data_IF_598357554889
#
_entry.id   IF_598357554889
#
_cell.length_a   1.000
_cell.length_b   1.000
_cell.length_c   1.000
_cell.angle_alpha   90.00
_cell.angle_beta   90.00
_cell.angle_gamma   90.00
#
_symmetry.space_group_name_H-M   'P 1'
#
loop_
_entity.id
_entity.type
_entity.pdbx_description
1 polymer ?
#
# COMPACT_ATOMS: atom_id res chain seq x y z
N UNK A 1 -6.07 9.22 -11.96
CA UNK A 1 -6.82 8.23 -12.97
C UNK A 1 -7.57 7.62 -11.93
N UNK A 2 -6.68 6.20 -11.41
CA UNK A 2 -7.70 5.14 -10.60
C UNK A 2 -8.58 5.75 -9.49
N UNK A 3 -8.57 7.09 -9.10
CA UNK A 3 -9.41 8.30 -7.94
C UNK A 3 -10.75 8.52 -8.65
N UNK A 4 -10.64 9.20 -9.80
CA UNK A 4 -11.25 9.55 -11.02
C UNK A 4 -12.34 8.58 -11.29
N UNK A 5 -11.37 7.43 -11.78
CA UNK A 5 -12.77 5.92 -12.56
C UNK A 5 -13.27 5.69 -11.07
N UNK A 6 -12.85 5.54 -9.91
CA UNK A 6 -13.21 4.80 -8.52
C UNK A 6 -14.42 5.48 -8.44
N UNK A 7 -14.21 6.55 -8.02
CA UNK A 7 -15.68 7.86 -7.43
C UNK A 7 -16.78 7.55 -8.41
N UNK A 8 -16.25 7.70 -10.01
CA UNK A 8 -17.09 7.74 -11.01
C UNK A 8 -18.02 6.97 -11.05
N UNK A 9 -17.46 5.77 -10.81
CA UNK A 9 -18.35 4.13 -10.78
C UNK A 9 -19.21 3.57 -9.59
N UNK A 10 -18.42 4.46 -8.79
CA UNK A 10 -18.59 3.79 -6.78
C UNK A 10 -20.03 4.88 -6.56
N UNK A 11 -19.91 5.73 -6.76
CA UNK A 11 -20.63 7.24 -6.20
C UNK A 11 -21.16 7.84 -7.24
N UNK A 12 -22.42 7.62 -7.26
CA UNK A 12 -23.96 8.40 -8.00
C UNK A 12 -23.34 10.07 -8.64
N UNK A 13 -23.29 10.85 -7.00
CA UNK A 13 -22.98 11.98 -7.60
C UNK A 13 -21.65 12.69 -7.99
N UNK A 14 -20.61 11.50 -8.15
CA UNK A 14 -19.36 11.41 -8.99
C UNK A 14 -19.41 11.21 -10.49
N UNK A 15 -20.23 10.63 -10.57
CA UNK A 15 -20.91 10.03 -12.19
C UNK A 15 -20.98 11.32 -12.98
N UNK A 16 -19.99 12.08 -13.35
CA UNK A 16 -19.78 13.05 -14.07
C UNK A 16 -19.47 13.06 -15.50
N UNK A 17 -19.47 13.56 -16.57
CA UNK A 17 -18.59 13.36 -17.60
C UNK A 17 -17.29 14.10 -17.62
N UNK A 18 -16.83 15.19 -16.78
CA UNK A 18 -15.72 15.52 -16.71
C UNK A 18 -14.80 14.70 -15.61
N UNK A 19 -15.31 14.11 -14.87
CA UNK A 19 -14.45 13.23 -14.52
C UNK A 19 -13.58 12.03 -15.05
N UNK A 20 -14.15 11.44 -15.61
CA UNK A 20 -14.56 10.20 -16.84
C UNK A 20 -13.40 10.84 -17.91
N UNK A 21 -13.60 12.13 -18.72
CA UNK A 21 -12.66 13.05 -19.92
C UNK A 21 -11.50 13.07 -18.89
N UNK A 22 -11.19 13.00 -17.90
CA UNK A 22 -9.76 13.66 -17.41
C UNK A 22 -9.57 12.42 -16.99
N UNK A 23 -9.87 11.18 -16.83
CA UNK A 23 -9.45 9.88 -16.47
C UNK A 23 -9.02 9.48 -17.30
N UNK A 24 -9.79 9.85 -18.68
CA UNK A 24 -9.44 9.07 -19.60
C UNK A 24 -8.00 10.00 -20.37
N UNK A 25 -7.70 11.35 -20.23
CA UNK A 25 -6.72 11.92 -20.54
C UNK A 25 -5.32 11.77 -19.52
N UNK A 26 -5.91 11.52 -18.58
CA UNK A 26 -4.48 11.20 -17.67
C UNK A 26 -4.06 9.23 -17.90
N UNK A 27 -4.95 8.70 -18.20
CA UNK A 27 -4.52 7.41 -18.82
C UNK A 27 -3.89 7.71 -19.91
N UNK A 28 -4.27 8.03 -21.04
CA UNK A 28 -3.63 8.30 -22.73
C UNK A 28 -2.35 8.81 -21.61
N UNK A 29 -1.96 9.59 -20.88
CA UNK A 29 -0.78 10.60 -20.47
C UNK A 29 0.18 9.14 -20.74
N UNK A 30 -0.37 8.60 -19.08
CA UNK A 30 0.06 7.23 -18.71
C UNK A 30 0.69 6.12 -19.84
N UNK A 31 0.01 5.97 -21.04
CA UNK A 31 0.42 4.76 -22.25
C UNK A 31 1.34 5.46 -22.52
N UNK A 32 1.24 6.43 -22.63
CA UNK A 32 2.48 7.65 -23.92
C UNK A 32 3.58 7.52 -22.88
N UNK A 33 3.56 8.31 -21.76
CA UNK A 33 4.73 8.65 -21.22
C UNK A 33 5.50 7.91 -19.67
N UNK A 34 4.62 7.29 -19.19
CA UNK A 34 4.96 6.73 -18.06
C UNK A 34 6.06 5.67 -18.37
N UNK A 35 6.14 5.07 -19.09
CA UNK A 35 7.52 3.81 -19.51
C UNK A 35 8.68 4.94 -19.90
N UNK A 36 9.64 3.86 -19.48
CA UNK A 36 11.16 5.32 -19.17
C UNK A 36 12.01 4.79 -20.52
N UNK A 37 11.74 3.66 -21.35
CA UNK A 37 12.53 3.27 -22.48
C UNK A 37 11.61 2.03 -23.40
N UNK A 38 10.41 1.91 -23.88
CA UNK A 38 9.48 1.10 -24.58
C UNK A 38 10.56 0.10 -25.39
N UNK A 39 10.72 -0.94 -25.46
CA UNK A 39 9.54 -1.59 -24.88
C UNK A 39 9.49 -2.27 -23.36
N UNK A 40 10.64 -2.16 -22.77
CA UNK A 40 10.84 -2.00 -21.20
C UNK A 40 9.74 -1.59 -20.44
N UNK A 41 8.99 -2.21 -19.35
CA UNK A 41 7.71 -1.29 -18.48
C UNK A 41 8.35 -0.82 -17.26
N UNK A 42 9.69 -0.23 -17.34
CA UNK A 42 10.35 0.73 -16.83
C UNK A 42 9.62 1.64 -16.57
N UNK A 43 8.92 2.14 -15.58
CA UNK A 43 7.88 3.30 -15.22
C UNK A 43 9.50 4.53 -14.98
N UNK A 44 8.72 5.81 -15.27
CA UNK A 44 9.93 7.17 -14.68
C UNK A 44 8.62 7.38 -13.06
N UNK A 45 9.91 7.65 -12.44
CA UNK A 45 8.92 7.93 -10.89
C UNK A 45 8.18 9.78 -10.98
N UNK A 46 8.93 10.76 -12.20
CA UNK A 46 8.81 11.99 -12.36
C UNK A 46 9.37 12.30 -14.01
N UNK A 47 8.08 12.23 -14.34
CA UNK A 47 7.93 13.56 -15.87
C UNK A 47 7.73 14.34 -15.94
N UNK A 48 8.41 15.31 -16.54
CA UNK A 48 8.03 17.18 -16.99
C UNK A 48 6.46 16.72 -17.37
N UNK A 49 6.21 18.19 -17.67
CA UNK A 49 4.60 18.42 -17.89
C UNK A 49 4.72 17.58 -19.70
N UNK A 50 5.42 17.88 -20.58
CA UNK A 50 5.60 17.26 -21.55
C UNK A 50 5.24 15.78 -22.26
N UNK A 51 5.60 15.09 -20.74
CA UNK A 51 5.92 13.34 -20.85
C UNK A 51 7.27 13.25 -20.93
N UNK A 52 8.20 14.03 -20.71
CA UNK A 52 10.05 13.39 -20.68
C UNK A 52 10.07 12.91 -19.68
N UNK A 53 10.79 12.00 -18.87
CA UNK A 53 11.25 11.43 -17.94
C UNK A 53 12.15 12.12 -17.49
N UNK A 54 12.32 12.03 -15.82
CA UNK A 54 13.66 13.20 -15.14
C UNK A 54 13.92 12.58 -14.23
N UNK A 55 13.02 11.91 -13.31
CA UNK A 55 13.68 10.79 -12.40
C UNK A 55 12.87 9.59 -12.58
N UNK A 56 13.76 8.32 -12.14
CA UNK A 56 13.88 6.91 -12.23
C UNK A 56 13.60 6.21 -10.92
N UNK A 57 13.26 5.93 -10.12
CA UNK A 57 13.30 5.51 -9.00
C UNK A 57 12.97 3.65 -9.08
N UNK A 58 14.31 3.30 -8.86
CA UNK A 58 14.69 1.43 -8.50
C UNK A 58 13.84 1.10 -7.30
N UNK A 59 12.33 0.80 -7.99
CA UNK A 59 11.20 0.42 -7.21
C UNK A 59 10.17 0.27 -7.66
N UNK A 60 9.46 -0.29 -7.64
CA UNK A 60 8.19 -0.85 -8.30
C UNK A 60 7.03 -0.10 -8.04
N UNK A 61 6.77 0.92 -7.29
CA UNK A 61 5.84 2.20 -6.83
C UNK A 61 5.10 2.64 -7.73
N UNK A 62 5.64 3.45 -9.03
CA UNK A 62 5.28 4.50 -10.14
C UNK A 62 4.57 2.97 -11.35
N UNK A 63 4.40 2.15 -11.22
CA UNK A 63 4.44 0.60 -11.85
C UNK A 63 2.70 -0.12 -11.30
N UNK A 64 2.52 0.02 -9.97
CA UNK A 64 2.01 -0.71 -9.31
C UNK A 64 0.86 0.47 -9.65
N UNK A 65 0.79 2.06 -9.22
CA UNK A 65 0.22 2.99 -9.34
C UNK A 65 -0.53 2.53 -11.03
N UNK A 66 0.39 2.79 -11.87
CA UNK A 66 -0.15 2.30 -13.34
C UNK A 66 -0.79 0.92 -13.16
N UNK A 67 -0.53 0.23 -13.05
CA UNK A 67 -1.42 -1.03 -12.81
C UNK A 67 -2.90 -1.12 -12.23
N UNK A 68 -3.07 -0.02 -11.65
CA UNK A 68 -4.09 0.50 -10.82
C UNK A 68 -5.19 1.53 -11.72
N UNK A 69 -4.49 2.39 -12.48
CA UNK A 69 -5.08 3.31 -13.29
C UNK A 69 -5.97 2.56 -14.11
N UNK A 70 -4.44 1.77 -15.11
CA UNK A 70 -5.31 0.92 -16.36
C UNK A 70 -6.47 0.29 -16.18
N UNK A 71 -6.38 -1.10 -14.31
CA UNK A 71 -7.52 -1.60 -14.57
C UNK A 71 -8.81 -1.03 -13.95
N UNK A 72 -8.61 0.14 -13.31
CA UNK A 72 -9.98 1.21 -12.98
C UNK A 72 -10.44 1.94 -14.75
N UNK A 73 -9.35 2.37 -15.43
CA UNK A 73 -9.83 3.02 -17.17
C UNK A 73 -10.62 1.41 -17.51
N UNK A 74 -9.83 0.34 -17.72
CA UNK A 74 -10.62 -0.58 -18.42
C UNK A 74 -12.00 -0.51 -17.86
N UNK A 75 -12.39 -0.95 -16.16
CA UNK A 75 -13.85 -1.09 -15.54
C UNK A 75 -14.62 -0.05 -16.25
N UNK A 76 -14.47 1.06 -16.42
CA UNK A 76 -15.06 2.56 -16.57
C UNK A 76 -15.53 2.57 -17.91
N UNK A 77 -14.52 2.44 -19.10
CA UNK A 77 -14.80 2.51 -20.37
C UNK A 77 -15.35 0.78 -21.19
N UNK A 78 -14.58 -0.16 -20.55
CA UNK A 78 -14.66 -1.59 -21.24
C UNK A 78 -13.52 -1.34 -22.45
N UNK A 79 -12.86 -0.91 -22.69
CA UNK A 79 -11.51 -0.64 -23.49
C UNK A 79 -10.51 -1.94 -23.18
N UNK A 80 -10.60 -3.12 -23.83
CA UNK A 80 -9.43 -4.39 -23.38
C UNK A 80 -8.21 -3.63 -23.23
N UNK A 81 -7.59 -2.63 -24.14
CA UNK A 81 -6.24 -2.20 -24.21
C UNK A 81 -5.73 -1.69 -23.05
N UNK A 82 -6.69 -1.27 -22.27
CA UNK A 82 -6.63 -0.98 -20.62
C UNK A 82 -5.77 -2.15 -19.44
N UNK A 83 -7.28 -2.90 -19.92
CA UNK A 83 -7.03 -4.59 -18.96
C UNK A 83 -5.64 -4.84 -19.49
N UNK A 84 -5.15 -5.14 -20.46
CA UNK A 84 -3.86 -5.39 -21.55
C UNK A 84 -2.25 -4.83 -20.70
N UNK A 85 -2.73 -4.04 -20.77
CA UNK A 85 -2.03 -3.20 -20.07
C UNK A 85 -1.34 -3.11 -18.57
N UNK A 86 -2.85 -3.22 -17.85
CA UNK A 86 -2.93 -3.30 -16.54
C UNK A 86 -2.32 -5.17 -16.06
N UNK A 87 -2.18 -5.82 -17.11
CA UNK A 87 -1.97 -7.30 -16.87
C UNK A 87 -0.43 -7.40 -16.67
N UNK A 88 -0.27 -7.18 -18.18
CA UNK A 88 1.57 -7.10 -18.49
C UNK A 88 2.39 -6.03 -17.10
N UNK A 89 1.77 -5.16 -17.21
CA UNK A 89 2.89 -4.73 -15.82
C UNK A 89 2.39 -5.32 -14.73
N UNK A 90 1.51 -6.16 -14.03
CA UNK A 90 1.46 -6.92 -13.21
C UNK A 90 2.23 -7.92 -13.12
N UNK A 91 2.21 -8.77 -14.13
CA UNK A 91 3.22 -10.16 -14.66
C UNK A 91 4.04 -9.36 -14.09
N UNK A 92 5.06 -8.18 -14.87
CA UNK A 92 6.05 -7.58 -14.53
C UNK A 92 6.67 -7.31 -12.99
N UNK A 93 5.53 -6.91 -12.79
CA UNK A 93 6.08 -6.35 -11.29
C UNK A 93 6.33 -7.28 -10.53
N UNK A 94 5.62 -8.49 -10.53
CA UNK A 94 5.67 -10.01 -10.11
C UNK A 94 6.79 -10.66 -9.97
N UNK A 95 7.26 -10.62 -11.66
CA UNK A 95 8.51 -11.20 -11.77
C UNK A 95 9.86 -10.04 -11.09
N UNK A 96 9.72 -8.89 -11.54
CA UNK A 96 10.61 -8.61 -10.03
C UNK A 96 10.98 -8.39 -8.80
N UNK A 97 9.81 -8.83 -8.21
CA UNK A 97 9.77 -8.76 -6.38
C UNK A 97 9.75 -10.52 -6.61
N UNK A 98 9.21 -11.21 -7.27
CA UNK A 98 9.97 -12.96 -6.48
C UNK A 98 10.91 -13.58 -7.03
N UNK A 99 11.29 -13.32 -8.56
CA UNK A 99 12.18 -13.64 -9.30
C UNK A 99 13.21 -13.13 -10.26
N UNK A 100 13.47 -11.78 -10.06
CA UNK A 100 14.54 -10.99 -10.78
C UNK A 100 14.42 -9.58 -10.62
N UNK A 101 15.16 -9.15 -9.50
CA UNK A 101 15.08 -7.70 -9.30
C UNK A 101 15.75 -6.63 -10.66
N UNK A 102 16.54 -7.23 -10.88
CA UNK A 102 17.68 -6.73 -11.92
C UNK A 102 17.07 -5.92 -13.19
N UNK A 103 16.12 -5.46 -13.61
CA UNK A 103 15.33 -4.90 -14.61
C UNK A 103 14.82 -3.64 -14.01
N UNK A 104 14.74 -3.23 -12.03
CA UNK A 104 14.80 -1.83 -11.51
C UNK A 104 16.22 -1.54 -11.20
N UNK A 105 17.41 -1.94 -11.43
CA UNK A 105 18.84 -1.66 -11.54
C UNK A 105 19.24 -1.27 -10.38
N UNK A 106 18.80 -1.77 -9.32
CA UNK A 106 19.99 -1.73 -7.97
C UNK A 106 20.29 -3.05 -7.76
N UNK A 107 21.54 -3.16 -8.33
CA UNK A 107 22.43 -4.38 -7.66
C UNK A 107 22.81 -4.20 -6.43
N UNK A 108 22.61 -5.69 -5.71
CA UNK A 108 22.70 -5.15 -4.29
C UNK A 108 24.57 -5.05 -3.84
N UNK A 109 24.74 -4.11 -3.34
CA UNK A 109 26.17 -4.44 -2.98
C UNK A 109 26.55 -5.41 -1.63
N UNK A 110 27.61 -5.76 -1.91
CA UNK A 110 28.40 -6.74 -0.30
C UNK A 110 28.04 -6.29 0.93
N UNK A 111 28.15 -5.01 0.93
CA UNK A 111 28.04 -4.61 2.58
C UNK A 111 26.19 -4.10 2.78
N UNK A 112 25.55 -4.16 1.79
CA UNK A 112 24.23 -3.94 2.03
C UNK A 112 23.50 -5.17 2.40
N UNK A 113 22.55 -5.13 3.83
CA UNK A 113 21.70 -6.36 4.09
C UNK A 113 20.51 -6.62 3.04
N UNK A 114 20.79 -7.54 3.38
CA UNK A 114 18.93 -8.48 2.36
C UNK A 114 18.22 -8.06 3.40
N UNK A 115 17.23 -7.01 2.73
CA UNK A 115 16.05 -6.67 3.61
C UNK A 115 14.92 -6.39 2.59
N UNK A 116 13.62 -6.74 3.40
CA UNK A 116 12.55 -6.69 2.62
C UNK A 116 11.82 -5.67 3.23
N UNK A 117 11.36 -4.72 2.49
CA UNK A 117 10.53 -4.07 3.11
C UNK A 117 9.12 -3.71 2.77
N UNK A 118 8.44 -3.39 4.37
CA UNK A 118 6.74 -3.80 4.00
C UNK A 118 5.62 -3.35 3.14
N UNK A 119 6.18 -2.36 2.72
CA UNK A 119 5.70 -1.48 1.09
C UNK A 119 5.31 -2.55 0.24
N UNK A 120 6.43 -3.80 -0.18
CA UNK A 120 7.06 -4.12 -1.37
C UNK A 120 5.45 -5.23 -1.44
N UNK A 121 5.41 -6.69 -0.24
CA UNK A 121 4.10 -7.02 -0.29
C UNK A 121 2.86 -6.49 0.07
N UNK A 122 2.38 -5.08 0.48
CA UNK A 122 1.43 -4.46 0.72
C UNK A 122 1.09 -3.86 -0.75
N UNK A 123 1.63 -3.58 -1.20
CA UNK A 123 1.45 -2.89 -2.68
C UNK A 123 0.89 -4.11 -3.80
N UNK A 124 1.79 -5.01 -3.65
CA UNK A 124 1.31 -6.57 -4.18
C UNK A 124 0.00 -7.29 -3.75
N UNK A 125 -0.47 -7.12 -2.12
CA UNK A 125 -1.82 -7.55 -2.07
C UNK A 125 -2.70 -6.41 -2.54
N UNK A 126 -2.53 -4.94 -2.41
CA UNK A 126 -3.16 -3.81 -2.99
C UNK A 126 -3.59 -4.61 -4.48
N UNK A 127 -2.63 -4.61 -5.17
CA UNK A 127 -2.62 -5.10 -6.99
C UNK A 127 -3.69 -6.05 -6.85
N UNK A 128 -3.49 -7.66 -6.15
CA UNK A 128 -3.84 -8.67 -6.08
C UNK A 128 -4.88 -8.29 -6.09
N UNK A 129 -5.82 -7.65 -4.58
CA UNK A 129 -7.07 -7.17 -4.28
C UNK A 129 -7.80 -6.11 -5.57
N UNK A 130 -6.80 -5.35 -5.91
CA UNK A 130 -7.39 -4.31 -7.01
C UNK A 130 -7.96 -5.16 -8.84
N UNK A 131 -7.39 -6.22 -8.85
CA UNK A 131 -7.27 -7.16 -10.31
C UNK A 131 -8.43 -7.74 -9.90
N UNK A 132 -8.40 -8.18 -8.68
CA UNK A 132 -9.53 -9.95 -8.41
C UNK A 132 -11.06 -9.42 -7.97
N UNK A 133 -11.14 -7.85 -8.02
CA UNK A 133 -12.43 -7.21 -7.56
C UNK A 133 -13.18 -7.13 -9.09
N UNK A 134 -12.53 -7.24 -10.22
CA UNK A 134 -13.21 -7.26 -11.56
C UNK A 134 -13.93 -8.40 -12.19
N UNK A 135 -12.86 -9.25 -11.78
CA UNK A 135 -12.86 -11.07 -12.49
C UNK A 135 -12.23 -11.97 -11.51
N UNK A 136 -13.38 -12.61 -11.58
CA UNK A 136 -13.24 -13.99 -10.57
C UNK A 136 -12.23 -15.09 -10.77
N UNK A 137 -11.98 -14.78 -12.49
CA UNK A 137 -11.07 -15.65 -12.89
C UNK A 137 -9.51 -15.12 -12.22
N UNK A 138 -9.35 -14.07 -12.46
CA UNK A 138 -8.09 -12.94 -11.94
C UNK A 138 -8.16 -13.16 -10.47
N UNK A 139 -9.26 -13.07 -9.78
CA UNK A 139 -9.25 -13.40 -8.24
C UNK A 139 -8.52 -14.90 -7.78
N UNK A 140 -9.21 -15.72 -8.71
CA UNK A 140 -8.42 -17.37 -8.55
C UNK A 140 -6.82 -17.04 -9.22
N UNK A 141 -6.67 -16.66 -10.20
CA UNK A 141 -5.43 -16.89 -10.66
C UNK A 141 -4.33 -16.34 -9.67
N UNK A 142 -4.62 -15.50 -8.56
CA UNK A 142 -4.24 -14.43 -7.83
C UNK A 142 -4.20 -14.52 -6.29
N UNK A 143 -4.55 -15.51 -6.13
CA UNK A 143 -4.60 -16.13 -4.78
C UNK A 143 -3.63 -16.71 -4.06
N UNK A 144 -2.99 -17.58 -4.75
CA UNK A 144 -1.27 -17.74 -4.18
C UNK A 144 -0.79 -16.60 -4.01
N UNK A 145 -0.94 -15.72 -4.94
CA UNK A 145 -0.08 -14.12 -4.87
C UNK A 145 0.04 -13.22 -3.40
N UNK A 146 -1.75 -13.36 -3.16
CA UNK A 146 -2.35 -12.91 -2.48
C UNK A 146 -1.69 -13.44 -0.87
N UNK A 147 -1.99 -14.91 -0.54
CA UNK A 147 -1.90 -15.69 0.46
C UNK A 147 0.28 -15.33 0.86
N UNK A 148 0.89 -15.25 -0.55
CA UNK A 148 1.69 -15.08 0.00
C UNK A 148 2.15 -13.63 0.29
N UNK A 149 1.70 -12.65 -0.10
CA UNK A 149 1.88 -11.02 0.25
C UNK A 149 1.12 -11.16 1.21
N UNK A 150 0.42 -11.55 2.18
CA UNK A 150 -0.06 -11.19 3.17
C UNK A 150 0.74 -11.96 4.54
N UNK A 151 1.07 -13.59 4.22
CA UNK A 151 2.36 -13.97 4.54
C UNK A 151 3.62 -13.30 5.11
N UNK A 152 3.72 -12.73 3.76
CA UNK A 152 5.01 -11.69 3.89
C UNK A 152 5.13 -10.45 4.81
N UNK A 153 3.77 -9.44 4.80
CA UNK A 153 3.41 -8.33 5.54
C UNK A 153 3.23 -9.29 7.09
N UNK A 154 2.62 -10.24 7.34
CA UNK A 154 2.47 -10.97 8.81
C UNK A 154 4.08 -10.93 9.35
N UNK A 155 5.18 -11.32 8.31
CA UNK A 155 6.55 -11.52 9.01
C UNK A 155 7.31 -9.86 9.92
N UNK A 156 6.56 -8.90 9.65
CA UNK A 156 6.40 -7.60 9.83
C UNK A 156 6.55 -7.43 11.25
N UNK A 157 5.77 -7.90 11.48
CA UNK A 157 5.46 -8.47 13.49
C UNK A 157 6.75 -9.52 13.99
N UNK A 158 7.47 -8.57 14.65
CA UNK A 158 8.48 -8.69 15.65
C UNK A 158 8.37 -8.98 17.29
N UNK A 159 9.53 -9.04 17.67
CA UNK A 159 9.57 -9.14 19.45
C UNK A 159 8.52 -9.43 19.82
N UNK A 160 8.02 -11.02 19.12
CA UNK A 160 7.39 -11.63 20.26
C UNK A 160 5.31 -11.16 20.32
N UNK A 161 5.79 -10.72 18.66
CA UNK A 161 3.88 -9.31 18.45
C UNK A 161 3.91 -8.49 19.29
N UNK A 162 4.97 -7.83 19.79
CA UNK A 162 5.28 -6.35 20.39
C UNK A 162 5.58 -4.89 19.67
N UNK A 163 6.08 -5.20 18.18
CA UNK A 163 6.40 -4.67 17.35
C UNK A 163 6.13 -4.96 15.69
N UNK A 164 5.94 -3.84 15.10
CA UNK A 164 5.59 -3.88 13.49
C UNK A 164 6.77 -3.46 13.14
N UNK A 165 7.82 -3.73 12.38
CA UNK A 165 9.09 -3.30 11.76
C UNK A 165 8.77 -3.00 9.96
N UNK A 166 9.45 -1.74 10.08
CA UNK A 166 9.17 -1.60 7.94
C UNK A 166 10.16 -2.29 7.45
N UNK A 167 11.07 -2.88 8.14
CA UNK A 167 12.46 -4.22 7.15
C UNK A 167 12.54 -4.84 8.09
N UNK A 168 12.55 -6.57 7.64
CA UNK A 168 12.64 -7.27 7.95
C UNK A 168 13.65 -8.13 7.58
N UNK A 169 14.25 -9.04 7.16
CA UNK A 169 15.33 -9.56 6.48
C UNK A 169 14.81 -10.38 5.46
N UNK A 170 15.02 -10.95 4.60
CA UNK A 170 14.48 -11.82 3.14
C UNK A 170 13.23 -13.15 4.00
N UNK A 171 13.98 -13.74 4.88
CA UNK A 171 13.49 -14.62 5.68
C UNK A 171 12.55 -14.26 6.82
N UNK A 172 12.12 -13.14 7.02
CA UNK A 172 11.10 -12.31 8.09
C UNK A 172 11.97 -12.13 9.59
N UNK A 173 13.33 -12.52 9.72
CA UNK A 173 13.65 -11.80 10.59
C UNK A 173 13.94 -10.63 11.04
N UNK A 174 14.21 -9.91 12.61
CA UNK A 174 14.30 -8.46 12.49
C UNK A 174 16.17 -8.48 12.45
N UNK A 175 16.33 -7.31 11.28
CA UNK A 175 17.35 -6.42 10.98
C UNK A 175 18.06 -5.69 12.37
N UNK A 176 19.01 -5.19 12.56
CA UNK A 176 19.99 -4.72 13.37
C UNK A 176 19.92 -2.80 12.75
N UNK A 177 20.38 -1.96 13.70
CA UNK A 177 20.36 -1.02 13.64
C UNK A 177 19.68 -0.11 13.57
N UNK A 178 19.62 0.84 12.86
CA UNK A 178 18.59 2.12 12.85
C UNK A 178 17.72 1.14 11.71
N UNK A 179 17.96 0.53 10.64
CA UNK A 179 16.98 0.27 9.63
C UNK A 179 16.09 -0.98 9.90
N UNK A 180 16.52 -1.95 10.67
CA UNK A 180 15.56 -3.22 11.22
C UNK A 180 14.74 -2.24 12.70
N UNK A 181 15.09 -1.30 13.44
CA UNK A 181 14.17 -0.58 14.52
C UNK A 181 13.12 0.06 13.70
N UNK A 182 13.28 0.42 12.27
CA UNK A 182 12.36 1.39 12.02
C UNK A 182 11.10 1.17 12.47
N UNK A 183 9.83 1.91 12.53
CA UNK A 183 8.54 1.42 12.58
C UNK A 183 8.27 2.80 12.16
N UNK A 184 6.57 2.47 11.32
CA UNK A 184 5.80 3.88 10.78
C UNK A 184 4.37 3.39 11.23
N UNK A 185 3.63 3.77 12.31
CA UNK A 185 2.51 3.47 12.69
C UNK A 185 1.40 3.96 11.74
N UNK A 186 1.40 4.69 10.65
CA UNK A 186 0.50 4.93 9.55
C UNK A 186 0.62 3.60 8.47
N UNK A 187 1.95 3.42 8.17
CA UNK A 187 1.76 2.40 7.47
C UNK A 187 1.57 0.79 7.77
N UNK A 188 1.64 0.51 9.32
CA UNK A 188 0.94 -0.73 10.10
C UNK A 188 -0.49 -0.70 9.65
N UNK A 189 -0.84 0.26 10.10
CA UNK A 189 -2.28 0.73 10.12
C UNK A 189 -3.01 0.77 8.40
N UNK A 190 -2.15 0.95 7.85
CA UNK A 190 -2.74 0.58 6.06
C UNK A 190 -1.96 -0.50 5.69
N UNK A 191 -1.45 -1.49 6.40
CA UNK A 191 -1.19 -2.98 6.01
C UNK A 191 -2.51 -3.61 6.64
N UNK A 192 -3.00 -3.07 8.05
CA UNK A 192 -3.67 -3.80 8.75
C UNK A 192 -5.20 -3.74 7.74
N UNK A 193 -5.49 -2.77 7.39
CA UNK A 193 -6.38 -2.78 6.84
C UNK A 193 -6.74 -3.34 5.54
N UNK A 194 -5.52 -3.32 4.48
CA UNK A 194 -5.25 -4.61 3.64
C UNK A 194 -5.40 -5.92 3.78
N UNK A 195 -4.76 -6.38 4.83
CA UNK A 195 -4.95 -7.76 5.59
C UNK A 195 -6.53 -7.85 6.05
N UNK A 196 -7.14 -7.29 6.83
CA UNK A 196 -8.40 -7.28 7.35
C UNK A 196 -9.29 -7.73 5.98
N UNK A 197 -8.85 -7.11 4.92
CA UNK A 197 -10.18 -6.80 3.83
C UNK A 197 -9.39 -8.12 2.91
N UNK A 198 -8.94 -8.80 3.20
CA UNK A 198 -7.82 -9.92 2.79
C UNK A 198 -8.56 -11.05 3.48
N UNK A 199 -8.48 -11.21 4.75
CA UNK A 199 -9.41 -11.84 6.02
C UNK A 199 -10.50 -11.97 5.88
N UNK A 200 -11.23 -11.00 5.50
CA UNK A 200 -12.56 -11.34 5.26
C UNK A 200 -13.33 -11.77 4.48
N UNK A 201 -12.38 -11.80 3.65
CA UNK A 201 -12.88 -12.60 1.69
C UNK A 201 -12.69 -13.95 2.26
N UNK A 202 -12.17 -14.39 2.86
CA UNK A 202 -11.56 -15.31 3.10
C UNK A 202 -12.81 -15.99 4.38
N UNK A 203 -12.86 -15.41 5.15
CA UNK A 203 -13.86 -15.84 6.32
C UNK A 203 -13.35 -16.02 7.54
N UNK A 204 -11.58 -15.76 7.12
CA UNK A 204 -10.33 -16.30 8.56
C UNK A 204 -10.81 -15.50 9.32
N UNK A 205 -11.38 -15.88 10.41
CA UNK A 205 -11.41 -14.99 12.14
C UNK A 205 -10.60 -14.77 12.96
N UNK A 206 -9.78 -15.54 12.70
CA UNK A 206 -8.91 -15.98 13.29
C UNK A 206 -7.29 -15.12 13.13
N UNK A 207 -7.05 -14.89 11.55
CA UNK A 207 -6.31 -14.09 11.13
C UNK A 207 -6.94 -12.62 10.94
N UNK A 208 -8.30 -12.06 11.35
CA UNK A 208 -9.00 -10.88 11.67
C UNK A 208 -8.39 -10.59 13.26
N UNK A 209 -9.02 -10.96 13.78
CA UNK A 209 -8.03 -10.35 15.32
C UNK A 209 -7.03 -10.45 15.25
N UNK A 210 -6.30 -11.65 14.59
CA UNK A 210 -4.73 -11.00 14.72
C UNK A 210 -4.28 -9.90 14.44
N UNK A 211 -5.12 -9.57 13.09
CA UNK A 211 -4.41 -7.99 12.34
C UNK A 211 -5.12 -6.87 13.39
N UNK A 212 -6.35 -7.43 13.37
CA UNK A 212 -7.02 -6.03 14.51
C UNK A 212 -5.78 -5.52 16.30
N UNK A 213 -5.54 -7.07 16.31
CA UNK A 213 -4.29 -6.66 17.75
C UNK A 213 -3.29 -6.27 17.13
N UNK A 214 -2.66 -6.61 15.94
CA UNK A 214 -1.23 -6.35 15.63
C UNK A 214 -0.85 -5.58 15.18
N UNK A 215 -1.72 -4.68 14.14
CA UNK A 215 -1.87 -4.05 12.62
C UNK A 215 -2.72 -2.70 12.83
N UNK A 216 -3.49 -3.10 14.11
CA UNK A 216 -4.44 -1.67 14.53
C UNK A 216 -4.42 -1.44 15.80
N UNK A 217 -4.28 -1.68 16.63
CA UNK A 217 -4.41 -1.33 17.90
C UNK A 217 -3.07 -1.58 18.16
N UNK A 218 -2.20 -2.14 18.14
CA UNK A 218 -0.69 -1.79 18.45
C UNK A 218 -0.18 -0.69 17.86
N UNK A 219 0.02 -0.56 16.61
CA UNK A 219 0.60 0.65 16.27
C UNK A 219 0.25 1.82 16.54
N UNK A 220 -1.32 1.59 16.88
CA UNK A 220 -1.91 3.23 17.29
C UNK A 220 -1.13 3.32 18.96
N UNK A 221 -1.43 2.40 19.43
CA UNK A 221 -1.23 3.00 21.16
C UNK A 221 0.46 3.34 21.07
N UNK A 222 1.85 2.40 20.30
CA UNK A 222 2.60 3.08 20.21
C UNK A 222 3.02 4.49 19.76
N UNK A 223 1.98 4.77 18.19
CA UNK A 223 2.18 6.33 17.85
C UNK A 223 1.32 7.17 17.90
N UNK A 224 0.52 7.27 18.70
CA UNK A 224 -0.31 8.09 19.19
C UNK A 224 0.88 8.83 19.81
N UNK A 225 0.66 10.36 20.09
CA UNK A 225 0.93 11.36 20.67
C UNK A 225 0.18 11.58 21.90
N UNK A 226 0.30 11.19 22.72
CA UNK A 226 0.22 11.67 24.05
C UNK A 226 -0.07 13.18 24.82
N UNK A 227 0.77 13.86 23.81
CA UNK A 227 0.97 15.28 24.40
C UNK A 227 0.12 16.28 23.36
N UNK A 228 0.11 16.03 22.02
CA UNK A 228 -0.10 16.99 21.11
C UNK A 228 -1.25 16.36 20.16
N UNK A 229 -1.13 14.83 20.28
CA UNK A 229 -2.13 14.12 19.77
C UNK A 229 -1.76 13.70 18.63
N UNK A 230 -2.42 13.16 17.54
CA UNK A 230 -2.06 12.19 15.87
C UNK A 230 -0.47 11.48 16.20
N UNK A 231 -0.55 10.75 15.49
CA UNK A 231 -0.24 9.34 14.91
C UNK A 231 1.68 10.31 14.41
N UNK A 232 2.60 10.16 15.02
CA UNK A 232 4.01 10.57 15.06
C UNK A 232 4.67 9.47 13.52
N UNK A 233 4.88 10.21 12.75
CA UNK A 233 5.40 9.70 11.39
C UNK A 233 6.16 8.52 10.97
N UNK A 234 7.66 8.75 12.29
CA UNK A 234 7.97 7.46 12.54
C UNK A 234 8.60 6.97 13.67
N UNK A 235 9.26 5.98 14.30
CA UNK A 235 9.35 5.54 14.97
C UNK A 235 10.57 4.64 15.44
N UNK A 236 10.90 4.40 16.46
CA UNK A 236 12.45 3.60 16.65
C UNK A 236 11.82 2.58 17.52
N UNK A 237 11.85 1.13 17.55
CA UNK A 237 11.27 0.24 17.83
C UNK A 237 11.88 0.08 19.48
N UNK A 238 13.33 0.42 19.55
CA UNK A 238 13.45 0.42 21.16
C UNK A 238 13.36 2.24 22.09
N UNK A 239 12.50 2.64 21.29
CA UNK A 239 12.27 4.34 21.95
C UNK A 239 13.32 5.20 21.90
N UNK A 240 14.51 4.54 21.07
CA UNK A 240 15.69 5.70 20.46
C UNK A 240 14.82 6.62 19.63
N UNK A 241 15.66 8.35 19.73
CA UNK A 241 15.62 9.34 18.73
C UNK A 241 15.54 8.83 17.06
N UNK A 242 14.44 8.72 16.16
CA UNK A 242 14.72 8.58 15.23
C UNK A 242 15.76 9.25 14.46
N UNK A 243 16.13 8.27 13.44
CA UNK A 243 16.78 9.31 12.17
C UNK A 243 16.48 10.42 11.38
N UNK A 244 15.10 10.40 11.49
CA UNK A 244 14.30 10.86 9.89
C UNK A 244 13.79 12.19 10.78
N UNK A 245 14.78 13.52 10.13
CA UNK A 245 14.05 14.94 10.89
C UNK A 245 12.93 15.26 11.47
N UNK A 246 12.08 14.54 10.32
CA UNK A 246 10.32 14.63 10.43
C UNK A 246 9.60 13.30 11.42
N UNK A 247 10.21 12.80 11.92
CA UNK A 247 9.75 11.13 12.70
C UNK A 247 8.80 12.30 13.45
N UNK A 248 9.03 13.21 14.06
CA UNK A 248 7.75 13.75 14.86
C UNK A 248 6.48 14.36 14.28
N UNK A 249 6.64 14.44 13.18
CA UNK A 249 5.54 15.36 11.96
C UNK A 249 4.32 14.84 12.17
N UNK A 250 3.11 15.28 11.86
CA UNK A 250 1.37 14.76 11.46
C UNK A 250 1.48 14.96 10.07
N UNK A 251 1.60 13.78 9.80
CA UNK A 251 1.26 13.88 8.02
C UNK A 251 -0.18 13.41 8.17
N UNK A 252 -1.05 14.11 6.67
CA UNK A 252 -2.19 13.71 6.70
C UNK A 252 -2.34 12.14 6.39
N UNK A 253 -1.46 11.58 6.01
CA UNK A 253 -1.98 9.83 4.96
C UNK A 253 -2.12 8.98 6.63
N UNK A 254 -0.84 8.80 7.21
CA UNK A 254 -1.37 7.75 8.45
C UNK A 254 -2.76 8.29 9.12
N UNK A 255 -3.19 9.08 8.96
CA UNK A 255 -4.38 9.57 9.59
C UNK A 255 -5.78 9.05 8.95
N UNK A 256 -5.38 9.26 7.40
CA UNK A 256 -6.75 8.58 6.60
C UNK A 256 -6.78 7.05 6.25
N UNK A 257 -5.64 6.57 6.49
CA UNK A 257 -5.37 4.91 6.72
C UNK A 257 -5.71 4.42 8.34
N UNK A 258 -5.57 5.47 9.21
CA UNK A 258 -5.88 5.08 10.84
C UNK A 258 -7.56 5.34 10.69
N UNK A 259 -8.21 6.09 9.94
CA UNK A 259 -9.90 5.88 9.81
C UNK A 259 -10.44 4.95 9.18
N UNK A 260 -9.84 4.62 8.00
CA UNK A 260 -9.96 3.65 6.94
C UNK A 260 -10.33 1.99 7.57
N UNK A 261 -9.03 2.13 8.77
CA UNK A 261 -8.44 0.53 9.54
C UNK A 261 -9.43 0.36 10.40
N UNK A 262 -9.95 1.53 11.81
CA UNK A 262 -10.70 1.39 12.83
C UNK A 262 -11.99 1.16 12.49
N UNK A 263 -12.43 1.86 11.19
CA UNK A 263 -13.90 1.83 10.84
C UNK A 263 -14.18 0.45 9.88
N UNK A 264 -13.43 0.29 9.09
CA UNK A 264 -13.36 -1.52 8.97
C UNK A 264 -13.50 -2.12 10.18
N UNK A 265 -12.07 -2.46 10.69
CA UNK A 265 -12.36 -3.44 12.12
C UNK A 265 -13.82 -3.13 12.89
N UNK A 266 -14.10 -1.76 12.71
CA UNK A 266 -15.64 -2.06 13.85
C UNK A 266 -16.46 -2.74 12.99
N UNK A 267 -16.78 -2.10 11.81
CA UNK A 267 -17.78 -2.96 10.38
C UNK A 267 -17.77 -4.47 10.81
N UNK A 268 -16.67 -5.06 10.53
CA UNK A 268 -16.39 -6.56 10.62
C UNK A 268 -16.92 -7.01 12.58
N UNK A 269 -16.27 -6.35 13.43
CA UNK A 269 -16.59 -6.77 14.92
C UNK A 269 -17.49 -6.41 15.22
N UNK A 270 -18.16 -5.71 15.53
CA UNK A 270 -18.76 -4.58 16.18
C UNK A 270 -18.53 -4.19 17.43
N UNK A 271 -16.84 -4.09 17.54
CA UNK A 271 -16.17 -3.93 19.36
C UNK A 271 -16.04 -2.40 19.27
N UNK A 272 -16.80 -1.78 20.21
CA UNK A 272 -17.14 -0.17 20.50
C UNK A 272 -15.86 0.44 20.77
N UNK A 273 -14.87 -0.24 20.87
CA UNK A 273 -13.23 0.00 21.07
C UNK A 273 -12.93 1.06 19.83
N UNK A 274 -13.26 -0.03 18.62
CA UNK A 274 -12.68 0.35 17.67
C UNK A 274 -13.19 1.67 16.88
N UNK A 275 -14.59 1.61 16.98
CA UNK A 275 -15.15 3.11 17.04
C UNK A 275 -14.75 4.13 18.06
N UNK A 276 -14.89 4.23 19.35
CA UNK A 276 -14.03 5.41 20.20
C UNK A 276 -12.87 5.76 18.98
N UNK A 277 -11.82 4.41 19.14
CA UNK A 277 -10.47 5.04 18.21
C UNK A 277 -10.77 6.21 16.82
N UNK A 278 -11.63 5.01 16.05
CA UNK A 278 -11.96 6.03 15.09
C UNK A 278 -12.31 7.43 14.93
N UNK A 279 -13.33 7.68 15.93
CA UNK A 279 -13.68 9.24 16.26
C UNK A 279 -12.91 9.83 17.36
N UNK A 280 -11.79 9.50 17.77
CA UNK A 280 -10.57 10.05 18.19
C UNK A 280 -9.91 10.61 16.98
N UNK A 281 -9.11 9.63 16.16
CA UNK A 281 -8.50 9.70 14.64
C UNK A 281 -9.32 10.77 14.00
N UNK A 282 -10.97 10.33 13.73
CA UNK A 282 -11.43 12.01 12.61
C UNK A 282 -11.83 12.94 13.57
N UNK A 283 -11.94 13.13 14.66
CA UNK A 283 -11.80 14.61 15.60
C UNK A 283 -10.80 15.14 15.38
N UNK A 284 -9.47 14.45 15.77
CA UNK A 284 -7.82 15.07 15.44
C UNK A 284 -7.84 15.02 13.66
N UNK A 285 -8.08 15.05 12.93
CA UNK A 285 -7.68 14.80 11.99
C UNK A 285 -8.65 16.38 10.95
N UNK A 286 -9.99 16.07 11.15
CA UNK A 286 -10.54 17.34 10.76
C UNK A 286 -10.93 18.85 11.95
N UNK A 287 -10.35 18.67 12.84
CA UNK A 287 -10.22 19.53 13.85
C UNK A 287 -8.93 20.60 12.80
N UNK A 288 -9.49 21.90 12.80
CA UNK A 288 -8.84 22.98 12.01
C UNK A 288 -8.05 23.19 12.40
#
# INVERSE_FOLDING_TARGET
VWMYCRLYRQFERFRRPELLNAAKAGGEFLLRYAQVAPPAKKCAFVLTRDGRPVKVQRTIFSECFYTMAMNELWRVTGDARYQSEAMEMMDQIVSWVREDPSGLGRPQLPGAPASESMAVPMMLLNLVEQLGEADEELAGISAELGDWCAQRILQHVQRGGQAVLENVSEDGEELSGCLGRHQNPGHALEAGWFLLRYAIRRGDAKLQAHVIDKFLLLPFHSGWDPEHGGLFYFQDADGLCPTQLEWAMKLWWPHSEAMIAFLMGYSETGDPALLRIFYQVAEYTFRR
#
